data_IF_752038304164
#
_entry.id   IF_752038304164
#
_cell.length_a   1.000
_cell.length_b   1.000
_cell.length_c   1.000
_cell.angle_alpha   90.00
_cell.angle_beta   90.00
_cell.angle_gamma   90.00
#
_symmetry.space_group_name_H-M   'P 1'
#
loop_
_entity.id
_entity.type
_entity.pdbx_description
1 polymer ?
#
# COMPACT_ATOMS: atom_id res chain seq x y z
N UNK A 1 -0.22 10.90 -27.15
CA UNK A 1 -1.67 10.64 -27.12
C UNK A 1 -1.42 9.66 -25.65
N UNK A 2 -2.30 10.29 -24.48
CA UNK A 2 -1.94 10.39 -23.18
C UNK A 2 -3.07 9.16 -23.27
N UNK A 3 -2.47 7.94 -22.91
CA UNK A 3 -3.18 6.59 -22.74
C UNK A 3 -3.91 6.66 -21.28
N UNK A 4 -5.07 6.69 -21.34
CA UNK A 4 -5.90 6.27 -20.21
C UNK A 4 -6.86 5.01 -19.91
N UNK A 5 -5.93 3.95 -19.46
CA UNK A 5 -6.55 3.02 -19.52
C UNK A 5 -7.07 2.82 -18.39
N UNK A 6 -7.42 3.82 -17.44
CA UNK A 6 -8.26 3.33 -16.32
C UNK A 6 -8.89 4.63 -16.10
N UNK A 7 -9.38 5.16 -16.78
CA UNK A 7 -10.39 6.46 -16.62
C UNK A 7 -11.35 6.11 -16.59
N UNK A 8 -12.09 6.64 -15.28
CA UNK A 8 -13.37 6.21 -14.48
C UNK A 8 -13.48 5.06 -13.35
N UNK A 9 -12.48 4.76 -13.22
CA UNK A 9 -12.43 3.54 -12.45
C UNK A 9 -11.99 4.40 -11.23
N UNK A 10 -12.32 4.26 -10.01
CA UNK A 10 -12.15 4.83 -8.58
C UNK A 10 -11.82 4.04 -7.78
N UNK A 11 -10.68 4.18 -7.26
CA UNK A 11 -9.21 3.39 -6.32
C UNK A 11 -9.70 4.17 -5.01
N UNK A 12 -9.69 3.29 -4.03
CA UNK A 12 -9.73 3.73 -2.05
C UNK A 12 -8.31 3.04 -1.56
N UNK A 13 -7.63 3.76 -1.51
CA UNK A 13 -6.22 2.99 -0.80
C UNK A 13 -5.73 3.16 0.51
N UNK A 14 -5.68 2.33 1.52
CA UNK A 14 -5.16 2.41 2.87
C UNK A 14 -3.71 2.23 3.03
N UNK A 15 -3.14 2.38 1.95
CA UNK A 15 -1.94 1.75 2.01
C UNK A 15 -0.30 2.84 2.78
N UNK A 16 0.61 2.12 3.14
CA UNK A 16 1.91 3.39 3.59
C UNK A 16 2.98 2.41 2.77
N UNK A 17 4.00 3.26 2.59
CA UNK A 17 5.50 3.01 2.49
C UNK A 17 5.67 2.88 0.92
N UNK A 18 5.95 1.71 0.48
CA UNK A 18 5.92 1.55 -1.01
C UNK A 18 5.38 1.04 -1.69
N UNK A 19 4.80 -0.65 -1.19
CA UNK A 19 4.65 -1.80 -1.82
C UNK A 19 3.03 -1.11 -2.38
N UNK A 20 1.89 -0.71 -1.71
CA UNK A 20 1.19 -0.69 -2.15
C UNK A 20 0.59 0.65 -2.84
N UNK A 21 1.18 2.28 -2.25
CA UNK A 21 1.15 2.94 -2.50
C UNK A 21 1.71 3.21 -4.26
N UNK A 22 2.96 2.21 -4.78
CA UNK A 22 3.16 2.18 -5.97
C UNK A 22 2.17 1.54 -7.09
N UNK A 23 1.40 0.26 -6.39
CA UNK A 23 0.26 0.54 -7.36
C UNK A 23 -0.69 1.27 -7.41
N UNK A 24 -1.24 1.89 -6.53
CA UNK A 24 -1.95 2.85 -6.55
C UNK A 24 -1.27 4.23 -7.10
N UNK A 25 -0.28 4.31 -7.30
CA UNK A 25 0.18 5.62 -8.61
C UNK A 25 -0.11 4.82 -10.00
N UNK A 26 0.68 3.40 -10.14
CA UNK A 26 0.60 3.42 -11.97
C UNK A 26 -1.38 2.96 -12.11
N UNK A 27 -1.84 2.85 -11.20
CA UNK A 27 -3.44 2.87 -10.77
C UNK A 27 -3.78 4.21 -11.66
N UNK A 28 -3.27 5.43 -10.94
CA UNK A 28 -3.66 7.17 -11.39
C UNK A 28 -2.79 7.66 -12.51
N UNK A 29 -1.72 7.11 -12.77
CA UNK A 29 -0.65 7.11 -14.07
C UNK A 29 -1.68 7.14 -15.55
N UNK A 30 -2.27 5.90 -15.37
CA UNK A 30 -2.94 5.22 -16.09
C UNK A 30 -4.50 6.00 -16.54
N UNK A 31 -5.10 6.85 -15.46
CA UNK A 31 -6.30 7.79 -15.52
C UNK A 31 -6.97 7.32 -14.71
N UNK A 32 -6.93 6.55 -13.30
CA UNK A 32 -8.15 6.15 -12.47
C UNK A 32 -7.84 7.47 -11.27
N UNK A 33 -9.12 7.41 -10.59
CA UNK A 33 -9.36 8.45 -9.41
C UNK A 33 -8.72 7.83 -7.96
N UNK A 34 -7.71 7.79 -7.88
CA UNK A 34 -7.06 7.14 -6.73
C UNK A 34 -7.28 8.04 -5.52
N UNK A 35 -8.07 8.11 -4.38
CA UNK A 35 -8.06 8.34 -3.23
C UNK A 35 -6.83 7.47 -2.14
N UNK A 36 -6.37 8.75 -1.94
CA UNK A 36 -4.83 7.70 -0.80
C UNK A 36 -5.47 8.42 0.38
N UNK A 37 -6.01 7.03 1.85
CA UNK A 37 -6.39 7.55 2.75
C UNK A 37 -5.06 7.54 4.03
N UNK A 38 -4.56 8.87 4.57
CA UNK A 38 -4.23 9.23 5.45
C UNK A 38 -4.23 9.37 6.99
N UNK A 39 -3.50 8.38 8.07
CA UNK A 39 -3.94 8.54 9.18
C UNK A 39 -3.30 10.63 9.48
N UNK A 40 -4.44 10.95 10.81
CA UNK A 40 -3.76 12.03 11.58
C UNK A 40 -2.39 12.27 12.03
N UNK A 41 -1.84 13.47 11.75
CA UNK A 41 -0.39 13.88 11.73
C UNK A 41 0.62 13.77 11.47
N UNK A 42 0.40 12.31 11.05
CA UNK A 42 1.60 11.62 10.56
C UNK A 42 1.90 11.30 8.91
N UNK A 43 0.48 11.40 8.70
CA UNK A 43 0.00 10.44 7.27
C UNK A 43 0.26 9.29 6.88
N UNK A 44 0.94 9.40 5.20
CA UNK A 44 2.23 8.35 4.79
C UNK A 44 3.38 8.50 5.85
N UNK A 45 3.61 7.19 6.00
CA UNK A 45 5.25 6.92 6.58
C UNK A 45 6.68 7.77 5.40
N UNK A 46 5.88 7.40 4.00
CA UNK A 46 7.28 7.96 3.18
C UNK A 46 7.25 9.47 3.67
N UNK A 47 6.19 10.02 4.06
CA UNK A 47 6.58 11.77 4.10
C UNK A 47 7.26 12.37 4.90
N UNK A 48 7.94 11.11 5.97
CA UNK A 48 9.35 11.99 6.86
C UNK A 48 10.70 11.29 6.14
N UNK A 49 10.46 10.23 4.85
CA UNK A 49 12.01 10.12 4.49
C UNK A 49 12.85 10.51 3.22
N UNK A 50 14.05 10.61 3.70
CA UNK A 50 14.93 11.80 2.90
C UNK A 50 15.10 11.14 1.80
N UNK A 51 15.58 11.76 0.69
CA UNK A 51 16.08 13.53 0.27
C UNK A 51 14.65 13.75 0.35
N UNK A 52 14.61 15.41 1.28
CA UNK A 52 13.57 15.85 1.47
C UNK A 52 13.67 17.50 0.73
N UNK A 53 12.91 18.00 -0.24
CA UNK A 53 12.29 19.05 -1.05
C UNK A 53 11.88 19.65 -0.61
N UNK A 54 11.92 21.01 -0.19
CA UNK A 54 11.37 22.32 0.43
C UNK A 54 9.79 21.86 1.81
N UNK A 55 10.49 21.02 2.28
CA UNK A 55 9.93 19.85 3.96
C UNK A 55 8.73 18.81 3.10
N UNK A 56 8.83 18.77 1.88
CA UNK A 56 8.78 17.11 0.87
C UNK A 56 9.30 16.08 0.98
N UNK A 57 8.83 14.95 1.41
CA UNK A 57 9.78 13.68 1.32
C UNK A 57 9.57 13.73 -0.36
N UNK A 58 10.87 13.28 -1.18
CA UNK A 58 10.78 13.26 -2.64
C UNK A 58 10.17 11.68 -2.78
N UNK A 59 10.63 10.72 -1.85
CA UNK A 59 9.67 9.33 -1.97
C UNK A 59 8.54 9.52 -1.75
N UNK A 60 7.61 10.33 -1.13
CA UNK A 60 6.41 10.54 -1.22
C UNK A 60 5.73 11.21 -2.41
N UNK A 61 6.43 12.36 -2.64
CA UNK A 61 6.03 12.55 -4.25
C UNK A 61 6.01 11.81 -5.43
N UNK A 62 6.76 10.37 -5.25
CA UNK A 62 7.39 10.02 -6.48
C UNK A 62 6.23 8.61 -6.06
N UNK A 63 6.08 8.43 -5.03
CA UNK A 63 5.33 6.99 -4.79
C UNK A 63 3.69 7.52 -4.86
N UNK A 64 3.23 8.85 -4.65
CA UNK A 64 1.86 9.33 -4.62
C UNK A 64 1.47 10.29 -5.08
N UNK A 65 2.23 11.06 -6.49
CA UNK A 65 1.80 11.81 -7.16
C UNK A 65 0.77 11.12 -8.44
N UNK A 66 -0.39 11.91 -8.34
CA UNK A 66 -1.38 11.75 -9.49
C UNK A 66 -2.99 11.31 -8.59
N UNK A 67 -2.56 11.22 -7.21
CA UNK A 67 -3.48 10.57 -6.23
C UNK A 67 -3.81 12.10 -5.06
N UNK A 68 -5.22 11.94 -5.15
CA UNK A 68 -5.64 12.19 -4.16
C UNK A 68 -5.68 12.10 -2.67
N UNK A 69 -5.36 12.98 -1.70
CA UNK A 69 -5.07 12.65 -0.20
C UNK A 69 -6.03 13.10 0.50
N UNK A 70 -6.37 12.18 1.16
CA UNK A 70 -7.53 12.09 2.12
C UNK A 70 -6.71 11.65 3.68
N UNK A 71 -7.09 12.58 4.78
CA UNK A 71 -6.65 12.24 5.99
C UNK A 71 -8.05 12.35 6.80
N UNK A 72 -8.32 10.53 7.36
CA UNK A 72 -9.44 10.34 7.98
C UNK A 72 -8.40 9.24 9.08
N UNK A 73 -9.62 9.45 10.63
CA UNK A 73 -8.76 8.79 11.77
C UNK A 73 -9.92 7.58 11.65
N UNK A 74 -9.60 6.31 10.66
CA UNK A 74 -10.63 5.36 11.23
C UNK A 74 -10.98 4.65 12.39
N UNK A 75 -9.81 5.20 13.90
CA UNK A 75 -10.19 4.91 14.83
C UNK A 75 -11.58 5.67 15.44
N UNK A 76 -11.67 6.86 14.48
CA UNK A 76 -12.99 7.81 14.63
C UNK A 76 -14.27 7.15 14.37
N UNK A 77 -15.56 6.96 14.85
CA UNK A 77 -16.69 6.78 14.16
C UNK A 77 -17.14 7.20 12.75
N UNK A 78 -16.99 8.65 12.66
CA UNK A 78 -17.32 9.65 11.52
C UNK A 78 -16.12 9.50 10.59
N UNK A 79 -15.23 9.07 10.96
CA UNK A 79 -13.67 8.71 10.11
C UNK A 79 -14.18 7.52 9.52
N UNK A 80 -14.44 6.56 10.52
CA UNK A 80 -14.66 5.29 9.54
C UNK A 80 -15.68 4.87 8.73
N UNK A 81 -16.72 5.63 9.03
CA UNK A 81 -18.44 6.18 8.49
C UNK A 81 -17.80 6.58 6.95
N UNK A 82 -17.05 7.65 6.96
CA UNK A 82 -16.86 7.89 5.60
C UNK A 82 -15.95 7.13 5.04
N UNK A 83 -14.76 6.62 5.38
CA UNK A 83 -14.25 5.82 4.52
C UNK A 83 -14.87 4.38 4.24
N UNK A 84 -16.13 3.64 4.65
CA UNK A 84 -16.85 2.65 4.04
C UNK A 84 -17.65 3.67 3.53
N UNK A 85 -18.31 4.76 3.15
CA UNK A 85 -19.06 5.16 2.26
C UNK A 85 -18.41 5.57 0.82
N UNK A 86 -16.93 5.87 0.93
CA UNK A 86 -16.05 5.66 -0.56
C UNK A 86 -15.84 4.55 -1.05
N UNK A 87 -15.66 2.96 0.08
CA UNK A 87 -15.47 1.79 -0.62
C UNK A 87 -16.61 1.32 -1.13
N UNK A 88 -17.66 2.00 -0.83
CA UNK A 88 -19.14 1.47 -1.36
C UNK A 88 -19.33 1.75 -3.16
N UNK A 89 -18.26 3.06 -3.19
CA UNK A 89 -18.43 3.33 -4.82
C UNK A 89 -16.92 3.24 -5.86
N UNK A 90 -16.14 2.64 -4.54
CA UNK A 90 -15.01 2.35 -5.07
C UNK A 90 -14.92 1.21 -6.03
N UNK A 91 -14.33 0.87 -7.71
CA UNK A 91 -13.65 -0.12 -8.35
C UNK A 91 -12.74 -1.00 -7.62
N UNK A 92 -11.86 -0.38 -7.03
CA UNK A 92 -10.54 -1.18 -6.21
C UNK A 92 -10.17 -0.54 -5.15
N UNK A 93 -10.47 -1.80 -4.08
CA UNK A 93 -9.55 -0.93 -2.50
C UNK A 93 -8.37 -1.40 -2.42
N UNK A 94 -7.24 -0.93 -2.34
CA UNK A 94 -5.95 -1.32 -1.75
C UNK A 94 -5.53 -1.10 0.05
N UNK A 95 -5.24 -2.22 -0.22
CA UNK A 95 -4.55 -1.89 1.55
C UNK A 95 -3.23 -2.91 1.96
N UNK A 96 -1.95 -2.30 2.80
CA UNK A 96 -0.99 -2.66 3.56
C UNK A 96 -0.91 -2.54 4.65
N UNK A 97 -1.79 -3.18 5.48
CA UNK A 97 -1.80 -3.44 6.90
C UNK A 97 -1.77 -4.71 7.18
N UNK A 98 -1.50 -4.89 8.58
CA UNK A 98 -1.03 -6.11 9.20
C UNK A 98 -2.34 -6.87 8.90
N UNK A 99 -2.22 -8.44 8.45
CA UNK A 99 -3.64 -9.45 8.14
C UNK A 99 -4.46 -8.64 9.34
N UNK A 100 -5.83 -9.29 9.53
CA UNK A 100 -6.63 -8.34 10.54
C UNK A 100 -6.61 -7.65 10.69
N UNK A 101 -5.95 -6.35 10.22
CA UNK A 101 -6.39 -5.05 10.96
C UNK A 101 -7.30 -4.67 10.34
N UNK A 102 -7.38 -4.42 8.86
CA UNK A 102 -8.94 -4.07 8.44
C UNK A 102 -10.16 -4.72 8.55
N UNK A 103 -9.98 -5.86 8.58
CA UNK A 103 -11.54 -6.70 9.07
C UNK A 103 -11.70 -6.60 10.79
N UNK A 104 -11.04 -6.03 11.59
CA UNK A 104 -11.35 -5.28 13.04
C UNK A 104 -12.05 -4.14 12.85
N UNK A 105 -11.97 -3.45 11.86
CA UNK A 105 -12.46 -1.95 11.27
C UNK A 105 -13.90 -1.91 10.39
N UNK A 106 -14.21 -3.34 10.26
CA UNK A 106 -15.39 -3.57 8.71
C UNK A 106 -14.83 -3.18 7.62
N UNK A 107 -13.87 -2.92 7.37
CA UNK A 107 -12.65 -2.69 6.04
C UNK A 107 -12.21 -3.75 5.27
N UNK A 108 -12.51 -5.06 5.34
CA UNK A 108 -11.78 -6.38 5.27
C UNK A 108 -12.72 -6.51 4.13
N UNK A 109 -12.11 -7.54 3.50
CA UNK A 109 -12.99 -8.26 1.78
C UNK A 109 -14.08 -8.66 2.31
N UNK A 110 -14.83 -9.44 3.52
CA UNK A 110 -16.09 -9.97 3.28
C UNK A 110 -16.96 -8.85 3.90
N UNK A 111 -16.48 -7.77 4.62
CA UNK A 111 -17.13 -7.02 4.95
C UNK A 111 -17.91 -5.76 3.84
N UNK A 112 -16.74 -5.57 2.91
CA UNK A 112 -16.70 -4.68 1.89
C UNK A 112 -17.95 -5.66 0.53
N UNK A 113 -17.33 -6.55 0.57
CA UNK A 113 -18.19 -7.32 -0.43
C UNK A 113 -19.32 -7.44 -0.26
N UNK A 114 -20.12 -7.12 0.97
CA UNK A 114 -21.34 -7.30 1.52
C UNK A 114 -22.55 -5.89 0.90
N UNK A 115 -21.07 -4.57 0.98
CA UNK A 115 -21.72 -3.47 0.46
C UNK A 115 -21.36 -2.94 -1.42
N UNK A 116 -20.77 -3.70 -1.74
CA UNK A 116 -20.09 -3.68 -2.72
C UNK A 116 -19.58 -5.11 -3.55
N UNK A 117 -20.37 -5.61 -4.06
CA UNK A 117 -19.98 -6.70 -4.39
C UNK A 117 -19.22 -6.95 -5.48
N UNK A 118 -19.16 -5.88 -6.53
CA UNK A 118 -18.37 -5.84 -7.74
C UNK A 118 -16.57 -5.60 -7.21
N UNK A 119 -16.81 -5.28 -6.03
CA UNK A 119 -15.21 -4.69 -5.70
C UNK A 119 -14.06 -5.60 -5.92
N UNK A 120 -13.11 -5.04 -6.33
CA UNK A 120 -11.59 -5.61 -6.32
C UNK A 120 -10.72 -5.15 -4.96
N UNK A 121 -10.38 -6.24 -4.36
CA UNK A 121 -9.55 -5.90 -3.07
C UNK A 121 -8.50 -6.44 -3.24
N UNK A 122 -7.42 -5.66 -3.21
CA UNK A 122 -6.09 -5.87 -3.24
C UNK A 122 -5.33 -5.97 -1.89
N UNK A 123 -5.02 -6.52 -1.01
CA UNK A 123 -4.51 -6.62 -0.09
C UNK A 123 -2.91 -7.18 0.32
N UNK A 124 -1.53 -6.22 0.12
CA UNK A 124 -0.40 -6.93 0.58
C UNK A 124 0.09 -6.96 2.12
N UNK A 125 0.68 -7.65 2.24
CA UNK A 125 1.22 -8.25 3.31
C UNK A 125 2.70 -8.90 2.80
N UNK A 126 3.57 -8.82 4.14
CA UNK A 126 4.85 -9.00 4.09
C UNK A 126 4.64 -10.88 3.65
N UNK A 127 3.74 -11.82 4.52
CA UNK A 127 4.12 -13.30 4.71
C UNK A 127 2.65 -13.73 4.15
N UNK A 128 2.09 -13.35 3.29
CA UNK A 128 0.65 -13.41 2.85
C UNK A 128 -0.38 -13.32 3.83
N UNK A 129 -1.58 -13.71 3.79
CA UNK A 129 -2.86 -13.90 4.86
C UNK A 129 -2.93 -15.09 5.49
N UNK A 130 -2.48 -16.25 5.21
CA UNK A 130 -2.36 -17.62 5.74
C UNK A 130 -0.89 -17.86 6.12
N UNK A 131 -0.55 -18.94 7.15
CA UNK A 131 0.75 -19.64 7.27
C UNK A 131 0.99 -19.35 8.40
N UNK A 132 2.31 -20.21 8.62
CA UNK A 132 3.00 -19.95 10.42
C UNK A 132 3.40 -18.66 10.25
N UNK A 133 3.87 -17.70 9.41
CA UNK A 133 4.32 -16.33 9.84
C UNK A 133 3.02 -15.04 9.33
N UNK A 134 2.16 -15.50 9.05
CA UNK A 134 1.12 -14.61 8.80
C UNK A 134 0.88 -13.32 9.24
N UNK A 135 1.34 -13.47 10.97
CA UNK A 135 0.92 -12.85 11.91
C UNK A 135 2.39 -11.76 12.62
N UNK A 136 3.44 -12.65 11.92
CA UNK A 136 4.83 -11.82 11.74
C UNK A 136 4.60 -10.10 11.34
N UNK A 137 5.04 -9.27 11.69
CA UNK A 137 5.55 -8.27 10.71
C UNK A 137 6.75 -8.06 9.68
N UNK A 138 6.37 -7.06 8.47
CA UNK A 138 7.73 -7.70 7.83
C UNK A 138 7.69 -6.24 6.91
N UNK A 139 9.36 -6.21 6.36
CA UNK A 139 9.63 -4.80 5.85
C UNK A 139 9.96 -5.76 4.66
N UNK A 140 10.56 -5.21 3.38
CA UNK A 140 11.34 -5.62 2.60
C UNK A 140 12.68 -6.21 2.56
N UNK A 141 13.49 -5.51 3.61
CA UNK A 141 14.61 -6.21 4.26
C UNK A 141 13.95 -7.30 4.97
N UNK A 142 13.44 -7.64 5.32
CA UNK A 142 12.95 -8.97 6.48
C UNK A 142 12.59 -9.94 5.00
N UNK A 143 11.85 -9.72 4.17
CA UNK A 143 11.65 -10.68 2.72
C UNK A 143 12.83 -11.12 1.97
N UNK A 144 13.55 -9.74 2.15
CA UNK A 144 15.14 -10.09 1.20
C UNK A 144 15.75 -11.29 2.01
N UNK A 145 15.92 -10.99 3.65
CA UNK A 145 16.58 -12.04 4.06
C UNK A 145 16.19 -13.23 4.24
N UNK A 146 14.63 -13.47 4.44
CA UNK A 146 13.98 -14.79 4.69
C UNK A 146 13.82 -15.51 3.25
N UNK A 147 13.89 -14.73 1.87
CA UNK A 147 13.82 -15.26 0.54
C UNK A 147 15.20 -16.31 0.55
N UNK A 148 16.51 -15.75 1.66
CA UNK A 148 17.39 -16.00 0.91
C UNK A 148 18.54 -15.21 0.02
N UNK A 149 17.34 -13.95 -0.78
CA UNK A 149 17.80 -13.32 -1.79
C UNK A 149 18.97 -12.36 -1.16
N UNK A 150 19.21 -12.30 0.18
CA UNK A 150 20.69 -11.65 0.73
C UNK A 150 22.06 -12.72 1.13
N UNK A 151 21.80 -13.77 0.89
CA UNK A 151 23.17 -15.08 0.96
C UNK A 151 23.10 -14.71 -0.58
N UNK A 152 22.33 -14.50 -1.62
CA UNK A 152 23.00 -15.03 -3.17
C UNK A 152 23.68 -13.38 -3.03
N UNK A 153 23.06 -12.45 -2.57
CA UNK A 153 24.16 -11.13 -2.90
C UNK A 153 25.17 -10.85 -2.16
N UNK A 154 25.76 -11.80 -0.70
CA UNK A 154 26.79 -11.80 -0.74
C UNK A 154 27.86 -12.52 -0.73
N UNK A 155 29.19 -12.32 -0.42
CA UNK A 155 30.09 -13.74 -0.72
C UNK A 155 30.16 -14.11 1.09
N UNK A 156 31.64 -14.92 0.99
CA UNK A 156 32.47 -15.49 2.58
C UNK A 156 33.28 -14.35 3.00
N UNK A 157 33.81 -13.34 2.07
CA UNK A 157 33.68 -11.97 3.49
C UNK A 157 32.86 -11.24 3.73
N UNK A 158 31.74 -10.77 3.16
CA UNK A 158 31.00 -9.85 3.38
C UNK A 158 29.83 -10.70 3.87
N UNK A 159 29.63 -11.92 3.99
CA UNK A 159 28.28 -12.74 4.71
C UNK A 159 26.71 -11.70 4.07
N UNK A 160 25.89 -12.38 3.85
CA UNK A 160 24.60 -11.76 3.64
C UNK A 160 24.51 -10.64 3.52
N UNK A 161 24.31 -9.69 2.08
CA UNK A 161 23.95 -8.38 1.61
C UNK A 161 22.70 -8.12 1.24
N UNK A 162 21.70 -7.00 2.03
CA UNK A 162 20.80 -6.58 1.27
C UNK A 162 21.14 -5.83 -0.11
N UNK A 163 19.75 -6.20 -0.85
CA UNK A 163 19.87 -5.85 -2.56
C UNK A 163 20.25 -3.77 -2.01
N UNK A 164 20.46 -3.33 -3.23
CA UNK A 164 20.55 -1.72 -2.92
C UNK A 164 18.85 -1.23 -2.88
N UNK A 165 17.85 -1.61 -3.27
CA UNK A 165 16.44 -1.35 -3.40
C UNK A 165 15.88 -2.19 -2.72
N UNK A 166 14.14 -1.35 -2.87
CA UNK A 166 13.35 -2.39 -1.53
C UNK A 166 12.43 -3.53 -2.94
N UNK A 167 13.35 -3.96 -3.38
CA UNK A 167 13.31 -5.49 -4.33
C UNK A 167 11.86 -6.11 -3.78
N UNK A 168 11.91 -6.25 -2.91
CA UNK A 168 10.51 -7.06 -2.33
C UNK A 168 9.16 -6.47 -2.39
N UNK A 169 9.43 -4.80 -1.98
CA UNK A 169 8.40 -3.88 -2.36
C UNK A 169 8.00 -3.83 -3.56
N UNK A 170 8.94 -3.24 -4.51
CA UNK A 170 8.41 -3.03 -5.93
C UNK A 170 8.03 -4.47 -6.74
N UNK A 171 8.62 -5.89 -6.16
CA UNK A 171 7.76 -7.21 -6.40
C UNK A 171 6.74 -6.94 -6.49
N UNK A 172 5.95 -6.95 -4.90
CA UNK A 172 4.89 -7.42 -4.53
C UNK A 172 4.08 -6.05 -5.21
N UNK A 173 4.68 -5.01 -5.59
CA UNK A 173 3.44 -3.81 -6.80
C UNK A 173 3.52 -4.14 -7.77
N UNK A 174 4.53 -5.12 -8.60
CA UNK A 174 4.21 -5.87 -9.93
C UNK A 174 3.36 -6.71 -10.07
N UNK A 175 3.65 -7.46 -9.06
CA UNK A 175 2.57 -8.43 -8.96
C UNK A 175 1.19 -8.32 -8.27
N UNK A 176 0.94 -7.16 -7.62
CA UNK A 176 -0.80 -6.63 -7.34
C UNK A 176 -1.29 -5.99 -8.58
#
# INVERSE_FOLDING_TARGET
>A
IEVRLYEGLRVVEFTTNIAGPTIGRWLAEYGADVIHVERPVYGDDSRGYPPMFDGVSAQYHTLNHGKKSLVLDLKDPEGLKIAKELCKTADIVLESNRPGAMDRLGLGYEALREINPRLIYGSISAWGHKGPYADRPGYDVIAQGASGMMYYNGDDNTGPVKVFCEIGDYGAATSG
#
